data_IF_064090317817
#
_entry.id   IF_064090317817
#
_cell.length_a   1.000
_cell.length_b   1.000
_cell.length_c   1.000
_cell.angle_alpha   90.00
_cell.angle_beta   90.00
_cell.angle_gamma   90.00
#
_symmetry.space_group_name_H-M   'P 1'
#
loop_
_entity.id
_entity.type
_entity.pdbx_description
1 polymer ?
#
# COMPACT_ATOMS: atom_id res chain seq x y z
N UNK A 1 -6.60 22.38 19.69
CA UNK A 1 -8.08 22.07 18.38
C UNK A 1 -6.90 20.39 17.22
N UNK A 2 -7.71 19.51 17.27
CA UNK A 2 -6.66 18.06 16.78
C UNK A 2 -7.68 18.45 15.76
N UNK A 3 -6.42 18.38 14.50
CA UNK A 3 -6.94 18.94 12.96
C UNK A 3 -7.62 17.76 12.30
N UNK A 4 -9.00 17.69 11.93
CA UNK A 4 -9.71 16.41 11.63
C UNK A 4 -9.38 16.01 10.64
N UNK A 5 -8.62 16.78 9.48
CA UNK A 5 -7.99 16.51 8.30
C UNK A 5 -6.84 15.26 8.29
N UNK A 6 -6.35 14.96 9.69
CA UNK A 6 -5.55 13.68 9.38
C UNK A 6 -6.12 12.47 9.88
N UNK A 7 -7.30 12.32 9.74
CA UNK A 7 -8.25 10.99 10.18
C UNK A 7 -8.90 10.86 9.07
N UNK A 8 -8.81 11.41 8.31
CA UNK A 8 -9.78 11.63 6.32
C UNK A 8 -9.41 10.87 5.92
N UNK A 9 -8.41 9.15 6.17
CA UNK A 9 -8.63 7.66 6.14
C UNK A 9 -8.70 6.63 6.90
N UNK A 10 -9.07 7.03 8.25
CA UNK A 10 -8.37 7.04 9.11
C UNK A 10 -10.09 5.47 8.78
N UNK A 11 -10.19 4.39 8.96
CA UNK A 11 -11.46 3.63 8.94
C UNK A 11 -11.56 3.23 10.57
N UNK A 12 -12.76 3.49 11.39
CA UNK A 12 -12.97 3.39 12.42
C UNK A 12 -13.39 2.08 13.03
N UNK A 13 -13.07 1.74 13.70
CA UNK A 13 -13.75 0.08 14.08
C UNK A 13 -15.68 0.12 14.16
N UNK A 14 -15.99 -0.89 13.83
CA UNK A 14 -17.16 -1.36 13.68
C UNK A 14 -18.38 -0.44 12.63
N UNK A 15 -17.21 -0.02 11.55
CA UNK A 15 -17.78 1.26 10.45
C UNK A 15 -17.50 -0.02 9.48
N UNK A 16 -18.54 -0.02 8.48
CA UNK A 16 -18.39 -0.60 7.13
C UNK A 16 -17.78 -0.10 6.69
N UNK A 17 -16.71 -0.70 5.39
CA UNK A 17 -15.66 -0.13 4.84
C UNK A 17 -15.60 -1.33 3.46
N UNK A 18 -16.16 -0.32 2.08
CA UNK A 18 -16.10 -1.01 0.94
C UNK A 18 -14.41 -1.22 0.89
N UNK A 19 -14.34 -2.69 0.32
CA UNK A 19 -12.87 -2.99 0.08
C UNK A 19 -12.73 -2.67 -1.92
N UNK A 20 -12.09 -2.29 -2.26
CA UNK A 20 -11.19 -1.98 -3.68
C UNK A 20 -10.08 -2.75 -3.76
N UNK A 21 -10.26 -3.81 -4.70
CA UNK A 21 -9.57 -5.35 -5.22
C UNK A 21 -8.80 -5.20 -6.58
N UNK A 22 -9.24 -3.89 -7.03
CA UNK A 22 -8.47 -3.45 -8.56
C UNK A 22 -8.51 -2.54 -8.70
N UNK A 23 -7.10 -1.19 -9.21
CA UNK A 23 -7.93 -0.32 -9.47
C UNK A 23 -5.94 0.48 -9.30
N UNK A 24 -6.55 2.13 -9.99
CA UNK A 24 -5.24 2.78 -9.41
C UNK A 24 -4.81 3.65 -7.90
N UNK A 25 -4.20 3.49 -7.22
CA UNK A 25 -4.44 3.94 -5.78
C UNK A 25 -3.03 4.85 -5.47
N UNK A 26 -3.22 5.79 -4.52
CA UNK A 26 -1.86 6.20 -4.08
C UNK A 26 -1.75 5.76 -2.32
N UNK A 27 -0.75 5.07 -2.01
CA UNK A 27 -0.49 4.73 -0.80
C UNK A 27 1.09 4.56 -0.27
N UNK A 28 1.10 5.16 0.98
CA UNK A 28 2.37 5.13 1.73
C UNK A 28 3.26 3.92 1.77
N UNK A 29 4.58 3.83 1.40
CA UNK A 29 5.24 2.61 1.66
C UNK A 29 6.01 3.01 2.57
N UNK A 30 6.58 1.92 3.31
CA UNK A 30 7.58 1.58 4.13
C UNK A 30 9.14 1.77 3.23
N UNK A 31 8.78 0.96 2.66
CA UNK A 31 10.44 0.70 2.06
C UNK A 31 10.55 1.33 0.70
N UNK A 32 11.93 1.90 0.36
CA UNK A 32 11.98 2.55 -1.43
C UNK A 32 11.81 1.42 -2.14
N UNK A 33 10.27 2.16 -3.36
CA UNK A 33 9.44 1.81 -4.35
C UNK A 33 10.70 2.02 -5.45
N UNK A 34 10.48 0.89 -6.13
CA UNK A 34 11.05 1.28 -7.46
C UNK A 34 9.83 0.03 -8.73
N UNK A 35 9.91 0.96 -9.85
CA UNK A 35 8.89 0.86 -10.97
C UNK A 35 8.83 -0.88 -11.63
N UNK A 36 7.63 -1.20 -11.28
CA UNK A 36 8.04 -2.65 -11.78
C UNK A 36 7.82 -3.61 -10.70
N UNK A 37 8.03 -3.68 -9.17
CA UNK A 37 8.20 -4.00 -7.77
C UNK A 37 6.69 -4.70 -7.20
N UNK A 38 6.58 -5.96 -6.63
CA UNK A 38 5.56 -6.08 -6.53
C UNK A 38 5.13 -5.66 -4.42
N UNK A 39 3.84 -4.84 -4.70
CA UNK A 39 3.46 -4.36 -3.23
C UNK A 39 2.93 -6.04 -2.05
N UNK A 40 3.42 -5.49 -1.13
CA UNK A 40 3.19 -6.54 -0.14
C UNK A 40 2.47 -5.88 0.89
N UNK A 41 1.43 -6.37 1.61
CA UNK A 41 0.71 -5.94 2.28
C UNK A 41 0.90 -6.74 4.07
N UNK A 42 0.92 -6.06 4.78
CA UNK A 42 1.24 -6.66 6.61
C UNK A 42 -0.50 -6.87 6.88
N UNK A 43 -0.32 -8.29 7.31
CA UNK A 43 -1.71 -8.88 7.74
C UNK A 43 -2.23 -8.13 9.16
N UNK A 44 -0.58 -7.68 10.09
CA UNK A 44 -1.20 -7.49 11.23
C UNK A 44 -1.25 -5.88 11.36
N UNK A 45 0.01 -4.63 10.94
CA UNK A 45 -0.34 -3.26 10.81
C UNK A 45 -0.78 -2.40 9.76
N UNK A 46 -1.43 -3.42 8.52
CA UNK A 46 -1.76 -2.65 7.30
C UNK A 46 -1.39 -1.89 6.52
N UNK A 47 -0.21 -1.91 6.91
CA UNK A 47 1.35 -1.25 6.29
C UNK A 47 1.52 -2.28 4.75
N UNK A 48 1.93 -1.34 4.12
CA UNK A 48 3.04 -1.74 2.67
C UNK A 48 4.09 -1.81 2.33
N UNK A 49 4.78 -2.86 2.00
CA UNK A 49 6.19 -2.58 1.60
C UNK A 49 5.92 -3.30 0.39
N UNK A 50 7.43 -2.96 -0.68
CA UNK A 50 7.63 -2.99 -1.96
C UNK A 50 9.01 -4.44 -1.98
N UNK A 51 8.93 -4.77 -3.12
CA UNK A 51 9.93 -6.10 -2.76
C UNK A 51 9.92 -6.68 -4.51
N UNK A 52 11.01 -7.47 -4.79
CA UNK A 52 10.67 -8.57 -5.45
C UNK A 52 9.46 -9.00 -5.73
N UNK A 53 9.35 -9.53 -7.23
CA UNK A 53 7.75 -10.50 -7.30
C UNK A 53 8.20 -11.91 -6.68
N UNK A 54 7.94 -12.89 -5.91
CA UNK A 54 8.11 -14.19 -5.53
C UNK A 54 8.49 -13.98 -4.10
N UNK A 55 9.41 -12.88 -3.57
CA UNK A 55 9.87 -12.54 -2.10
C UNK A 55 9.00 -12.95 -1.06
N UNK A 56 9.61 -13.78 0.02
CA UNK A 56 8.65 -13.83 0.91
C UNK A 56 9.33 -12.79 1.80
N UNK A 57 8.24 -11.79 2.62
CA UNK A 57 8.47 -10.90 3.47
C UNK A 57 7.64 -11.82 4.89
N UNK A 58 8.55 -11.80 6.20
CA UNK A 58 7.74 -12.40 6.59
C UNK A 58 6.55 -11.37 7.42
N UNK A 59 5.89 -11.76 7.13
CA UNK A 59 4.19 -11.19 8.28
C UNK A 59 3.62 -10.34 7.13
N UNK A 60 3.88 -9.86 5.92
CA UNK A 60 3.76 -9.75 4.90
C UNK A 60 3.21 -10.67 3.56
N UNK A 61 1.92 -10.22 3.03
CA UNK A 61 1.29 -10.90 1.39
C UNK A 61 1.58 -10.55 0.39
N UNK A 62 2.06 -10.97 -0.23
CA UNK A 62 1.91 -10.32 -1.99
C UNK A 62 1.11 -10.14 -2.48
N UNK A 63 0.52 -9.09 -2.72
CA UNK A 63 -0.69 -8.42 -3.43
C UNK A 63 -0.72 -8.87 -5.23
N UNK A 64 -2.21 -8.74 -5.45
CA UNK A 64 -2.03 -8.10 -7.11
C UNK A 64 -1.41 -6.71 -7.45
N UNK A 65 -1.09 -5.63 -6.74
CA UNK A 65 -0.28 -4.84 -7.11
C UNK A 65 0.80 -4.41 -7.75
N UNK A 66 0.88 -3.53 -8.45
CA UNK A 66 2.35 -3.46 -9.04
C UNK A 66 2.92 -1.47 -8.52
N UNK A 67 3.97 -1.64 -8.66
CA UNK A 67 4.18 -0.34 -8.10
C UNK A 67 4.44 0.60 -9.68
N UNK A 68 3.92 1.39 -9.82
CA UNK A 68 3.64 2.40 -10.93
C UNK A 68 4.41 3.66 -10.80
N UNK A 69 4.80 3.86 -9.53
CA UNK A 69 5.73 5.35 -9.88
C UNK A 69 7.02 5.06 -8.40
N UNK A 70 7.82 4.91 -9.02
CA UNK A 70 9.30 5.31 -7.96
C UNK A 70 9.04 6.04 -6.38
N UNK A 71 9.30 6.03 -5.62
CA UNK A 71 9.55 7.06 -4.05
C UNK A 71 10.96 6.42 -3.53
N UNK A 72 11.08 7.26 -2.49
CA UNK A 72 11.85 6.95 -1.56
C UNK A 72 10.90 5.79 -0.41
N UNK A 73 11.44 5.87 0.68
CA UNK A 73 10.78 5.16 1.66
C UNK A 73 9.95 6.36 2.90
N UNK A 74 8.86 5.80 3.25
CA UNK A 74 7.90 6.80 3.85
C UNK A 74 7.06 7.97 2.46
N UNK A 75 7.65 7.63 1.56
CA UNK A 75 6.82 8.77 0.38
C UNK A 75 5.89 8.02 -0.33
N UNK A 76 4.98 8.50 -0.73
CA UNK A 76 3.55 7.70 -1.36
C UNK A 76 4.15 7.73 -3.08
N UNK A 77 3.52 6.60 -3.22
CA UNK A 77 3.53 5.89 -4.41
C UNK A 77 2.18 5.64 -4.74
N UNK A 78 2.12 5.48 -6.51
CA UNK A 78 1.34 5.42 -7.35
C UNK A 78 1.34 3.63 -7.29
N UNK A 79 -0.07 2.84 -7.01
CA UNK A 79 0.40 1.35 -7.25
C UNK A 79 -0.99 1.25 -7.67
N UNK A 80 -0.72 -0.03 -9.08
CA UNK A 80 -1.77 -0.30 -10.49
C UNK A 80 -1.50 -1.50 -9.88
N UNK A 81 -3.05 -2.36 -10.55
CA UNK A 81 -3.37 -3.37 -10.93
C UNK A 81 -3.17 -3.83 -12.46
N UNK A 82 -3.10 -2.72 -13.20
CA UNK A 82 -3.36 -2.51 -14.54
C UNK A 82 -2.38 -2.28 -15.05
N UNK A 83 -1.51 -1.46 -14.95
CA UNK A 83 -0.10 -1.26 -14.67
C UNK A 83 0.90 -1.73 -14.50
N UNK A 84 1.28 -2.77 -15.36
CA UNK A 84 2.47 -3.55 -14.87
C UNK A 84 4.08 -2.89 -15.05
#
# INVERSE_FOLDING_TARGET
MEWLAGDSNTIYPGRECTLMVSGDFWALTTTAATVGQKVFASLTTGEIATGAAGTTMAGFVETGFSVASAAAAKEVIKISTWSK
#
